data_IF_703895880854
#
_entry.id   IF_703895880854
#
_cell.length_a   1.000
_cell.length_b   1.000
_cell.length_c   1.000
_cell.angle_alpha   90.00
_cell.angle_beta   90.00
_cell.angle_gamma   90.00
#
_symmetry.space_group_name_H-M   'P 1'
#
loop_
_entity.id
_entity.type
_entity.pdbx_description
1 polymer ?
#
# COMPACT_ATOMS: atom_id res chain seq x y z
N UNK A 1 5.07 11.29 17.53
CA UNK A 1 3.36 10.47 16.45
C UNK A 1 2.62 12.00 16.21
N UNK A 2 3.11 13.35 16.33
CA UNK A 2 2.08 13.79 15.58
C UNK A 2 2.79 15.10 14.46
N UNK A 3 3.26 13.84 13.40
CA UNK A 3 4.52 14.75 12.00
C UNK A 3 3.47 13.75 10.96
N UNK A 4 3.58 14.80 10.06
CA UNK A 4 2.72 14.00 8.78
C UNK A 4 4.01 12.72 8.28
N UNK A 5 3.68 12.29 7.69
CA UNK A 5 4.02 10.69 7.12
C UNK A 5 4.86 11.43 5.81
N UNK A 6 6.17 10.90 5.39
CA UNK A 6 7.08 11.36 4.94
C UNK A 6 7.29 10.17 3.42
N UNK A 7 7.61 10.69 2.55
CA UNK A 7 7.83 10.06 0.90
C UNK A 7 8.64 9.09 1.63
N UNK A 8 10.04 9.04 2.32
CA UNK A 8 10.98 8.44 2.88
C UNK A 8 10.24 7.39 3.31
N UNK A 9 10.03 7.87 4.21
CA UNK A 9 9.23 6.50 5.26
C UNK A 9 8.06 5.48 4.30
N UNK A 10 7.20 5.86 3.67
CA UNK A 10 6.60 5.29 2.73
C UNK A 10 8.02 4.25 1.65
N UNK A 11 8.37 5.16 0.93
CA UNK A 11 9.75 4.48 0.03
C UNK A 11 9.82 2.76 1.09
N UNK A 12 10.54 3.59 2.40
CA UNK A 12 10.88 2.62 3.22
C UNK A 12 10.10 1.16 3.05
N UNK A 13 8.88 1.52 3.90
CA UNK A 13 7.98 0.53 3.97
C UNK A 13 7.53 -0.20 2.98
N UNK A 14 7.51 0.69 2.13
CA UNK A 14 7.56 -0.38 0.33
C UNK A 14 8.05 -1.24 0.62
N UNK A 15 9.71 -1.02 0.21
CA UNK A 15 10.73 -1.59 0.16
C UNK A 15 10.69 -3.04 0.83
N UNK A 16 10.27 -2.83 2.15
CA UNK A 16 9.87 -3.71 3.43
C UNK A 16 9.31 -4.75 2.84
N UNK A 17 8.04 -4.53 2.01
CA UNK A 17 7.16 -5.39 2.00
C UNK A 17 7.31 -7.27 1.62
N UNK A 18 6.71 -8.17 1.58
CA UNK A 18 7.23 -9.28 1.44
C UNK A 18 7.01 -9.60 -0.30
N UNK A 19 8.05 -9.76 -1.22
CA UNK A 19 8.03 -10.06 -2.55
C UNK A 19 7.09 -11.40 -2.69
N UNK A 20 6.47 -11.94 -4.06
CA UNK A 20 5.66 -12.70 -4.63
C UNK A 20 4.47 -13.01 -3.36
N UNK A 21 4.34 -11.65 -3.10
CA UNK A 21 2.48 -12.45 -2.71
C UNK A 21 1.38 -12.15 -3.99
N UNK A 22 0.23 -12.55 -3.62
CA UNK A 22 -0.69 -12.57 -4.43
C UNK A 22 -1.22 -11.21 -4.68
N UNK A 23 -1.39 -10.60 -5.81
CA UNK A 23 -2.47 -9.09 -5.54
C UNK A 23 -3.24 -9.11 -5.26
N UNK A 24 -3.79 -8.08 -4.82
CA UNK A 24 -5.19 -7.58 -4.59
C UNK A 24 -6.30 -7.31 -5.83
N UNK A 25 -7.06 -6.90 -5.06
CA UNK A 25 -8.51 -6.78 -6.31
C UNK A 25 -7.98 -5.84 -7.51
N UNK A 26 -7.10 -5.08 -7.50
CA UNK A 26 -6.35 -3.89 -8.07
C UNK A 26 -5.45 -5.10 -9.12
N UNK A 27 -4.81 -5.92 -9.24
CA UNK A 27 -4.39 -7.16 -10.22
C UNK A 27 -2.63 -6.04 -9.67
N UNK A 28 -1.96 -5.50 -8.56
CA UNK A 28 -0.99 -4.96 -9.02
C UNK A 28 -0.24 -5.20 -7.61
N UNK A 29 0.83 -5.94 -8.14
CA UNK A 29 2.00 -7.37 -7.45
C UNK A 29 3.10 -6.27 -6.47
N UNK A 30 3.15 -6.74 -5.35
CA UNK A 30 4.26 -5.94 -4.40
C UNK A 30 5.58 -5.50 -5.34
N UNK A 31 5.60 -6.64 -5.99
CA UNK A 31 7.26 -5.83 -6.46
C UNK A 31 6.83 -5.26 -7.65
N UNK A 32 6.10 -4.60 -8.09
CA UNK A 32 5.33 -3.64 -8.98
C UNK A 32 5.86 -2.36 -7.70
N UNK A 33 5.43 -2.14 -6.65
CA UNK A 33 5.13 -1.01 -5.72
C UNK A 33 6.61 -0.52 -5.25
N UNK A 34 7.67 -1.81 -5.47
CA UNK A 34 9.01 -1.93 -5.14
C UNK A 34 9.61 -0.86 -6.08
N UNK A 35 9.55 -1.94 -7.37
CA UNK A 35 10.32 -1.28 -8.60
C UNK A 35 9.96 0.14 -8.81
N UNK A 36 8.63 0.62 -8.35
CA UNK A 36 8.42 1.85 -8.72
C UNK A 36 8.05 2.58 -7.59
N UNK A 37 8.55 2.74 -6.93
CA UNK A 37 8.37 2.97 -5.12
C UNK A 37 8.43 4.46 -5.06
N UNK A 38 9.14 4.85 -6.02
CA UNK A 38 9.56 6.92 -6.16
C UNK A 38 8.20 7.23 -7.06
N UNK A 39 7.66 6.34 -8.48
CA UNK A 39 6.40 6.89 -8.71
C UNK A 39 5.25 6.94 -7.57
N UNK A 40 4.66 5.64 -7.13
CA UNK A 40 3.70 5.72 -6.27
C UNK A 40 4.17 6.54 -4.48
N UNK A 41 5.47 7.04 -4.16
CA UNK A 41 5.77 7.08 -2.92
C UNK A 41 4.65 8.78 -2.71
N UNK A 42 4.64 9.51 -3.69
CA UNK A 42 4.17 10.94 -3.63
C UNK A 42 2.53 10.70 -3.29
N UNK A 43 1.88 9.70 -4.08
CA UNK A 43 0.43 9.54 -4.42
C UNK A 43 -0.03 8.57 -3.21
N UNK A 44 0.77 7.71 -2.18
CA UNK A 44 0.68 6.55 -1.38
C UNK A 44 0.69 7.59 -0.03
N UNK A 45 1.57 8.85 -0.16
CA UNK A 45 2.31 9.31 0.95
C UNK A 45 0.77 10.28 1.47
N UNK A 46 0.49 10.95 0.07
CA UNK A 46 -1.19 11.78 -0.09
C UNK A 46 -2.27 10.95 0.99
N UNK A 47 -2.57 9.79 0.04
CA UNK A 47 -3.49 8.77 0.59
C UNK A 47 -3.17 8.85 2.50
N UNK A 48 -1.96 8.65 2.95
CA UNK A 48 -1.81 7.98 4.02
C UNK A 48 -2.25 9.30 5.53
N UNK A 49 -1.48 10.44 4.55
CA UNK A 49 -1.72 11.79 5.25
C UNK A 49 -3.32 11.79 5.37
N UNK A 50 -3.90 12.09 4.48
CA UNK A 50 -5.36 12.16 4.36
C UNK A 50 -6.02 11.20 5.31
N UNK A 51 -6.07 10.03 5.61
CA UNK A 51 -6.23 8.36 6.44
C UNK A 51 -6.02 9.10 7.98
N UNK A 52 -4.58 9.36 7.74
CA UNK A 52 -3.86 10.19 9.32
C UNK A 52 -5.02 11.37 9.65
N UNK A 53 -5.37 12.12 8.73
CA UNK A 53 -5.83 13.67 9.37
C UNK A 53 -7.64 13.12 9.55
N UNK A 54 -8.01 12.55 8.46
CA UNK A 54 -9.51 12.51 8.66
C UNK A 54 -10.17 11.14 9.34
N UNK A 55 -9.02 10.44 9.55
CA UNK A 55 -9.75 9.14 10.11
C UNK A 55 -10.51 8.29 9.35
N UNK A 56 -10.57 8.31 7.60
CA UNK A 56 -11.66 7.75 6.87
C UNK A 56 -10.66 6.94 6.01
N UNK A 57 -10.89 5.98 5.47
CA UNK A 57 -9.92 4.95 4.67
C UNK A 57 -11.31 4.77 3.00
N UNK A 58 -10.35 4.20 2.36
CA UNK A 58 -11.60 3.43 1.21
C UNK A 58 -12.09 2.14 1.37
N UNK A 59 -13.42 1.92 0.93
CA UNK A 59 -14.03 0.88 1.33
C UNK A 59 -13.42 0.00 0.64
N UNK A 60 -12.94 0.23 -0.41
CA UNK A 60 -12.22 -1.32 -1.91
C UNK A 60 -11.37 -1.81 -0.55
N UNK A 61 -10.40 -0.70 0.67
CA UNK A 61 -10.06 -2.20 1.52
C UNK A 61 -10.19 -2.97 2.08
N UNK A 62 -11.57 -2.65 2.24
CA UNK A 62 -12.71 -3.97 3.16
C UNK A 62 -12.71 -5.26 2.23
N UNK A 63 -12.38 -4.97 0.88
CA UNK A 63 -12.66 -5.90 0.05
C UNK A 63 -11.71 -7.26 0.09
N UNK A 64 -11.55 -8.44 0.13
CA UNK A 64 -10.25 -9.48 -0.18
C UNK A 64 -11.21 -10.49 -1.41
N UNK A 65 -9.84 -10.93 -2.18
CA UNK A 65 -10.08 -11.94 -2.93
C UNK A 65 -9.99 -13.43 -2.14
N UNK A 66 -10.90 -14.06 -1.97
CA UNK A 66 -10.70 -15.38 -1.44
C UNK A 66 -10.39 -16.47 -1.95
N UNK A 67 -9.01 -16.94 -2.61
CA UNK A 67 -8.85 -18.17 -3.51
C UNK A 67 -9.15 -19.40 -2.72
N UNK A 68 -9.36 -20.52 -2.44
CA UNK A 68 -9.62 -21.79 -2.16
C UNK A 68 -8.28 -22.63 -2.98
N UNK A 69 -7.70 -23.19 -2.23
CA UNK A 69 -6.14 -23.97 -2.48
C UNK A 69 -6.51 -25.33 -2.17
N UNK A 70 -6.71 -26.10 -3.30
CA UNK A 70 -6.56 -27.76 -3.35
C UNK A 70 -5.18 -28.46 -2.95
N UNK A 71 -5.35 -28.95 -1.67
CA UNK A 71 -3.86 -29.61 -1.11
C UNK A 71 -3.96 -30.75 -1.85
#
# INVERSE_FOLDING_TARGET
LNCPITQSEVIKCVQKMKSGTSPGPDGIVTDFYKACSDIFAPSLTKIFNTIFDYGSFPDSWLKAIISPLHK
#
